data_IF_924843125118
#
_entry.id   IF_924843125118
#
_cell.length_a   1.000
_cell.length_b   1.000
_cell.length_c   1.000
_cell.angle_alpha   90.00
_cell.angle_beta   90.00
_cell.angle_gamma   90.00
#
_symmetry.space_group_name_H-M   'P 1'
#
loop_
_entity.id
_entity.type
_entity.pdbx_description
1 polymer ?
#
# COMPACT_ATOMS: atom_id res chain seq x y z
N UNK A 1 -16.36 0.41 3.99
CA UNK A 1 -15.17 0.71 3.54
C UNK A 1 -15.31 2.22 2.61
N UNK A 2 -14.57 2.87 2.98
CA UNK A 2 -14.36 4.49 2.57
C UNK A 2 -13.60 4.19 1.14
N UNK A 3 -14.01 4.28 -0.22
CA UNK A 3 -12.98 3.40 -1.46
C UNK A 3 -12.80 5.10 -1.67
N UNK A 4 -11.53 5.39 -1.64
CA UNK A 4 -10.83 6.44 -1.99
C UNK A 4 -10.42 6.45 -3.25
N UNK A 5 -11.22 7.05 -4.58
CA UNK A 5 -10.58 7.36 -5.54
C UNK A 5 -9.88 8.82 -5.65
N UNK A 6 -8.27 8.45 -6.03
CA UNK A 6 -7.50 9.48 -6.11
C UNK A 6 -8.23 10.95 -6.17
N UNK A 7 -7.61 11.89 -5.49
CA UNK A 7 -8.42 13.29 -5.74
C UNK A 7 -8.29 13.79 -7.27
N UNK A 8 -8.84 14.81 -7.63
CA UNK A 8 -8.31 15.61 -9.05
C UNK A 8 -7.35 16.52 -8.67
N UNK A 9 -6.25 16.10 -9.68
CA UNK A 9 -5.31 16.47 -9.90
C UNK A 9 -3.70 15.58 -8.91
N UNK A 10 -4.37 14.77 -7.97
CA UNK A 10 -2.93 13.57 -7.25
C UNK A 10 -2.48 13.44 -8.46
N UNK A 11 -1.26 13.24 -8.31
CA UNK A 11 -0.47 12.70 -9.50
C UNK A 11 0.16 10.82 -9.09
N UNK A 12 0.50 9.54 -9.81
CA UNK A 12 1.15 8.94 -9.43
C UNK A 12 2.51 8.84 -9.24
N UNK A 13 2.94 8.30 -7.50
CA UNK A 13 4.18 8.14 -7.53
C UNK A 13 4.86 7.20 -7.76
N UNK A 14 3.93 5.81 -7.00
CA UNK A 14 4.75 4.77 -7.58
C UNK A 14 3.95 3.79 -7.79
N UNK A 15 4.40 3.11 -8.48
CA UNK A 15 3.68 1.33 -8.81
C UNK A 15 3.98 0.11 -9.16
N UNK A 16 3.61 -0.54 -9.05
CA UNK A 16 4.30 -2.02 -8.75
C UNK A 16 3.48 -3.24 -8.14
N UNK A 17 4.22 -4.32 -8.52
CA UNK A 17 3.53 -5.66 -7.42
C UNK A 17 4.04 -5.71 -6.33
N UNK A 18 3.26 -5.84 -5.34
CA UNK A 18 3.47 -5.91 -4.16
C UNK A 18 2.87 -7.50 -3.45
N UNK A 19 3.56 -8.16 -2.75
CA UNK A 19 2.89 -9.57 -1.77
C UNK A 19 2.23 -8.81 -0.88
N UNK A 20 0.69 -9.15 -1.22
CA UNK A 20 0.41 -8.53 0.01
C UNK A 20 -0.54 -9.83 0.91
N UNK A 21 -0.02 -9.67 2.20
CA UNK A 21 -0.51 -10.59 3.15
C UNK A 21 -2.33 -10.46 3.80
N UNK A 22 -2.87 -11.20 3.50
CA UNK A 22 -4.24 -11.74 4.00
C UNK A 22 -4.48 -11.33 5.22
N UNK A 23 -5.44 -10.35 5.82
CA UNK A 23 -5.73 -10.40 6.92
C UNK A 23 -5.93 -11.39 8.08
N UNK A 24 -7.36 -12.07 7.60
CA UNK A 24 -7.99 -13.14 8.38
C UNK A 24 -7.34 -14.62 7.88
N UNK A 25 -7.12 -14.76 6.08
CA UNK A 25 -6.48 -15.89 5.80
C UNK A 25 -5.03 -15.36 5.68
N UNK A 26 -4.09 -16.06 6.29
CA UNK A 26 -2.80 -15.89 6.21
C UNK A 26 -1.79 -15.66 5.27
N UNK A 27 -2.78 -16.09 4.14
CA UNK A 27 -1.93 -16.37 2.74
C UNK A 27 -0.90 -15.11 2.09
N UNK A 28 -0.19 -14.98 1.27
CA UNK A 28 -0.07 -14.10 0.45
C UNK A 28 -0.32 -13.91 -0.97
N UNK A 29 -0.99 -13.02 -1.35
CA UNK A 29 -1.49 -12.58 -2.57
C UNK A 29 -0.74 -11.46 -3.84
N UNK A 30 -0.14 -11.76 -4.93
CA UNK A 30 0.40 -11.09 -5.62
C UNK A 30 -0.45 -9.71 -5.79
N UNK A 31 -0.47 -8.17 -5.94
CA UNK A 31 -1.57 -7.76 -6.27
C UNK A 31 -0.63 -5.80 -7.01
N UNK A 32 -1.21 -5.46 -7.95
CA UNK A 32 -0.55 -4.39 -8.27
C UNK A 32 -1.18 -3.11 -7.54
N UNK A 33 -0.26 -2.51 -7.07
CA UNK A 33 -0.08 -1.47 -6.22
C UNK A 33 0.35 -0.13 -6.68
N UNK A 34 -0.91 0.74 -6.41
CA UNK A 34 -0.81 2.20 -6.67
C UNK A 34 -0.67 3.20 -6.08
N UNK A 35 0.19 4.16 -5.68
CA UNK A 35 0.71 4.93 -4.41
C UNK A 35 0.69 6.66 -5.45
N UNK A 36 -0.65 7.30 -4.64
CA UNK A 36 -0.89 8.51 -5.36
C UNK A 36 -0.09 9.60 -4.28
N UNK A 37 0.07 11.05 -5.30
CA UNK A 37 0.42 11.76 -4.07
C UNK A 37 -0.23 12.90 -3.14
N UNK A 38 -1.73 11.88 -3.59
CA UNK A 38 -3.01 12.27 -2.08
C UNK A 38 -3.21 11.53 -0.87
N UNK A 39 -2.24 10.63 -0.92
CA UNK A 39 -2.14 9.63 -0.13
C UNK A 39 -2.85 8.10 -0.37
N UNK A 40 -3.42 8.36 -1.54
CA UNK A 40 -4.44 6.65 -1.66
C UNK A 40 -3.27 6.01 -2.48
N UNK A 41 -3.67 4.79 -1.71
CA UNK A 41 -2.84 3.63 -1.77
C UNK A 41 -3.57 2.21 -2.40
N UNK A 42 -3.71 1.88 -3.63
CA UNK A 42 -4.66 1.33 -3.82
C UNK A 42 -4.08 -0.28 -4.63
N UNK A 43 -4.94 -1.17 -4.70
CA UNK A 43 -3.96 -2.67 -5.09
C UNK A 43 -5.09 -3.05 -5.59
N UNK A 44 -4.56 -3.79 -6.59
CA UNK A 44 -5.46 -4.53 -7.96
C UNK A 44 -5.32 -5.99 -7.98
N UNK A 45 -6.17 -6.69 -8.58
CA UNK A 45 -6.04 -8.01 -8.68
C UNK A 45 -4.64 -8.19 -9.70
N UNK A 46 -4.41 -7.72 -10.47
CA UNK A 46 -3.96 -7.29 -12.39
C UNK A 46 -3.42 -5.53 -12.50
N UNK A 47 -2.87 -5.51 -13.79
CA UNK A 47 -2.65 -4.23 -14.13
C UNK A 47 -3.90 -3.58 -14.57
N UNK A 48 -4.43 -2.21 -13.76
CA UNK A 48 -5.40 -1.78 -14.49
C UNK A 48 -5.35 -1.71 -16.06
N UNK A 49 -5.93 -2.15 -16.59
CA UNK A 49 -5.85 -1.45 -18.42
C UNK A 49 -7.07 -0.88 -18.75
N UNK A 50 -7.85 -0.65 -17.87
CA UNK A 50 -8.82 0.50 -18.20
C UNK A 50 -9.80 0.61 -16.47
N UNK A 51 -10.38 1.85 -16.69
CA UNK A 51 -10.64 2.16 -15.21
C UNK A 51 -11.99 1.43 -14.39
N UNK A 52 -12.45 0.43 -15.22
CA UNK A 52 -13.39 -0.61 -14.91
C UNK A 52 -12.85 -1.86 -13.84
N UNK A 53 -11.89 -1.67 -13.56
CA UNK A 53 -10.95 -2.86 -12.56
C UNK A 53 -11.09 -2.18 -11.33
N UNK A 54 -12.15 -2.81 -10.46
CA UNK A 54 -12.16 -2.88 -9.46
C UNK A 54 -10.97 -2.95 -7.96
N UNK A 55 -10.77 -2.20 -7.49
CA UNK A 55 -9.69 -2.28 -6.50
C UNK A 55 -10.16 -3.47 -5.58
N UNK A 56 -8.97 -4.14 -5.25
CA UNK A 56 -8.92 -4.78 -4.04
C UNK A 56 -8.51 -4.63 -2.83
N UNK A 57 -7.93 -3.26 -2.91
CA UNK A 57 -7.29 -3.03 -1.90
C UNK A 57 -7.46 -1.15 -1.87
N UNK A 58 -7.77 -0.50 -0.67
CA UNK A 58 -8.23 0.99 -1.03
C UNK A 58 -8.24 1.50 0.23
N UNK A 59 -6.96 2.00 0.43
CA UNK A 59 -6.78 2.62 1.62
C UNK A 59 -6.04 4.22 1.86
N UNK A 60 -5.96 5.25 3.13
CA UNK A 60 -4.85 5.92 2.63
C UNK A 60 -3.63 5.50 3.22
N UNK A 61 -2.35 6.03 2.70
CA UNK A 61 -1.05 6.28 3.90
C UNK A 61 -1.15 7.83 4.63
N UNK A 62 -1.85 8.79 4.53
CA UNK A 62 -1.81 9.70 5.31
C UNK A 62 -1.75 9.43 7.09
N UNK A 63 -0.90 9.43 7.56
CA UNK A 63 -0.55 9.32 9.28
C UNK A 63 -0.13 7.76 9.12
N UNK A 64 0.25 6.92 8.39
CA UNK A 64 1.04 5.45 8.19
C UNK A 64 2.39 5.91 9.37
N UNK A 65 2.20 4.95 9.86
CA UNK A 65 3.63 4.53 10.14
C UNK A 65 4.38 3.16 9.55
N UNK A 66 5.21 3.32 9.28
CA UNK A 66 5.87 2.20 8.61
C UNK A 66 6.73 1.17 9.20
N UNK A 67 7.01 0.23 9.24
CA UNK A 67 7.71 -1.02 9.99
C UNK A 67 8.54 -1.54 9.24
N UNK A 68 9.79 -2.17 9.14
CA UNK A 68 10.32 -2.38 8.32
C UNK A 68 10.69 -3.89 9.59
N UNK A 69 10.57 -5.13 8.54
CA UNK A 69 11.24 -6.61 9.28
C UNK A 69 11.29 -7.32 8.49
N UNK A 70 11.85 -8.27 8.96
CA UNK A 70 12.93 -9.44 7.80
C UNK A 70 11.38 -10.95 8.08
N UNK A 71 10.27 -10.67 9.29
CA UNK A 71 9.41 -11.55 9.84
C UNK A 71 7.67 -11.69 9.13
N UNK A 72 7.30 -12.55 8.47
CA UNK A 72 7.70 -13.86 8.13
C UNK A 72 7.90 -14.12 7.15
N UNK A 73 8.67 -13.40 5.98
CA UNK A 73 9.37 -13.35 5.35
C UNK A 73 10.06 -12.21 5.11
N UNK A 74 11.91 -12.87 4.24
CA UNK A 74 12.52 -11.45 4.38
C UNK A 74 12.00 -10.38 2.95
N UNK A 75 12.41 -9.12 3.74
CA UNK A 75 11.83 -8.17 2.39
C UNK A 75 10.59 -7.38 2.73
N UNK A 76 10.01 -8.00 4.43
CA UNK A 76 8.98 -7.46 4.58
C UNK A 76 8.42 -6.04 5.63
N UNK A 77 7.33 -5.46 5.70
CA UNK A 77 7.55 -4.63 5.37
C UNK A 77 5.70 -4.22 6.58
N UNK A 78 5.27 -3.06 7.15
CA UNK A 78 4.27 -3.21 8.10
C UNK A 78 3.70 -1.57 7.48
N UNK A 79 2.66 -1.37 7.28
CA UNK A 79 1.98 -0.42 6.86
C UNK A 79 0.74 -0.19 8.25
N UNK A 80 0.96 0.38 9.34
CA UNK A 80 -0.19 0.72 10.34
C UNK A 80 -0.95 2.13 10.53
N UNK A 81 -1.79 1.68 10.21
CA UNK A 81 -3.15 2.84 9.63
C UNK A 81 -4.34 2.77 11.01
N UNK A 82 -4.83 4.09 10.60
CA UNK A 82 -5.84 4.02 11.55
C UNK A 82 -7.39 4.19 10.48
N UNK A 83 -8.09 3.30 10.79
CA UNK A 83 -9.09 3.28 9.89
C UNK A 83 -10.01 3.33 11.36
N UNK A 84 -10.91 3.97 10.63
CA UNK A 84 -12.30 4.78 11.97
C UNK A 84 -11.75 4.84 13.36
N UNK A 85 -11.61 4.61 13.69
CA UNK A 85 -11.29 4.60 15.55
C UNK A 85 -9.93 3.77 16.06
N UNK A 86 -9.62 2.32 15.06
CA UNK A 86 -8.80 1.68 15.03
C UNK A 86 -7.30 1.75 14.77
N UNK A 87 -6.20 0.97 15.10
CA UNK A 87 -4.79 0.98 14.16
C UNK A 87 -5.12 -0.38 13.55
N UNK A 88 -5.04 -0.68 12.06
CA UNK A 88 -5.10 -1.78 11.48
C UNK A 88 -3.39 -1.84 10.70
N UNK A 89 -3.65 -3.16 11.24
CA UNK A 89 -2.03 -3.24 10.03
C UNK A 89 -2.23 -3.78 8.54
N UNK A 90 -1.22 -3.51 7.63
CA UNK A 90 -1.43 -3.58 6.25
C UNK A 90 0.17 -4.58 6.45
N UNK A 91 0.38 -5.82 5.29
CA UNK A 91 1.53 -6.59 5.31
C UNK A 91 1.56 -6.89 4.31
N UNK A 92 3.44 -6.36 4.03
CA UNK A 92 3.59 -6.56 2.26
C UNK A 92 4.98 -7.05 2.28
N UNK A 93 5.62 -8.08 1.50
CA UNK A 93 6.61 -8.16 1.11
C UNK A 93 6.83 -7.91 -0.46
N UNK A 94 8.58 -7.67 -0.54
CA UNK A 94 8.67 -8.01 -2.13
C UNK A 94 9.79 -8.85 -2.12
N UNK A 95 10.73 -8.58 -3.58
CA UNK A 95 11.48 -9.87 -3.53
C UNK A 95 13.06 -9.47 -3.34
N UNK A 96 13.19 -8.44 -3.16
CA UNK A 96 14.98 -7.72 -2.94
C UNK A 96 14.45 -6.55 -1.92
N UNK A 97 15.81 -6.26 -1.23
CA UNK A 97 15.96 -5.35 0.23
C UNK A 97 15.82 -3.81 -0.77
N UNK A 98 16.08 -3.63 -1.92
CA UNK A 98 16.28 -2.36 -2.37
C UNK A 98 14.83 -1.99 -2.69
N UNK A 99 14.22 -2.74 -3.42
CA UNK A 99 12.49 -2.83 -3.53
C UNK A 99 11.63 -2.34 -2.66
N UNK A 100 11.97 -2.96 -1.49
CA UNK A 100 11.07 -2.92 -0.29
C UNK A 100 11.84 -1.39 0.00
N UNK A 101 13.32 -0.91 0.50
CA UNK A 101 13.63 0.55 0.49
C UNK A 101 12.75 1.58 -0.40
N UNK A 102 12.54 1.38 -1.51
CA UNK A 102 12.17 2.60 -2.45
C UNK A 102 10.18 2.15 -2.23
N UNK A 103 9.87 1.29 -1.83
CA UNK A 103 8.42 1.16 -1.45
C UNK A 103 7.87 1.71 -0.20
N UNK A 104 9.33 1.49 0.68
CA UNK A 104 9.17 2.37 2.55
C UNK A 104 9.02 3.94 2.58
N UNK A 105 10.23 4.27 1.60
CA UNK A 105 10.62 5.56 1.19
C UNK A 105 9.44 6.60 0.30
N UNK A 106 8.75 6.08 -0.72
CA UNK A 106 7.53 6.60 -1.38
C UNK A 106 6.53 6.89 -0.79
N UNK A 107 6.10 5.50 0.54
CA UNK A 107 5.00 5.55 1.17
C UNK A 107 5.32 6.95 2.27
N UNK A 108 6.54 6.71 3.37
CA UNK A 108 6.96 7.72 4.15
C UNK A 108 6.74 9.35 3.66
N UNK A 109 7.42 9.71 2.38
CA UNK A 109 7.59 10.87 1.59
C UNK A 109 5.67 11.41 1.47
N UNK A 110 5.08 10.64 0.75
CA UNK A 110 3.89 10.52 0.70
C UNK A 110 2.85 10.99 1.95
N UNK A 111 3.15 10.23 3.03
CA UNK A 111 2.43 9.79 4.49
C UNK A 111 2.90 11.24 5.18
N UNK A 112 4.29 11.59 5.02
CA UNK A 112 4.50 13.24 5.76
C UNK A 112 4.36 14.29 5.18
N UNK A 113 4.40 14.38 3.17
CA UNK A 113 3.57 15.53 2.49
C UNK A 113 1.67 16.22 2.96
N UNK A 114 1.21 14.92 3.78
CA UNK A 114 -0.24 14.83 3.75
C UNK A 114 -0.80 15.16 5.29
N UNK A 115 0.37 15.35 6.09
CA UNK A 115 0.65 15.75 7.48
C UNK A 115 0.07 17.14 7.39
#
# INVERSE_FOLDING_TARGET
>A
MSSTSPAQGATLIKVGWLQKRGEYIKNWRPRFFQLWSDGSFIGYKEVPKNKELEPLNNFTVVGAEVLKTEKPKPNTFFLRIIQWTTFVQRTFHVDTPEEREEWINAIQQVAEQCK
#
